data_IF_784592267200
#
_entry.id   IF_784592267200
#
_cell.length_a   1.000
_cell.length_b   1.000
_cell.length_c   1.000
_cell.angle_alpha   90.00
_cell.angle_beta   90.00
_cell.angle_gamma   90.00
#
_symmetry.space_group_name_H-M   'P 1'
#
loop_
_entity.id
_entity.type
_entity.pdbx_description
1 polymer ?
#
# COMPACT_ATOMS: atom_id res chain seq x y z
N UNK A 1 12.56 61.18 -13.38
CA UNK A 1 13.35 60.11 -12.40
C UNK A 1 13.00 58.24 -13.68
N UNK A 2 13.94 57.70 -13.97
CA UNK A 2 14.14 57.24 -14.70
C UNK A 2 14.07 55.66 -14.05
N UNK A 3 13.20 54.79 -13.88
CA UNK A 3 13.17 53.36 -13.65
C UNK A 3 13.63 52.55 -14.19
N UNK A 4 15.17 51.74 -13.78
CA UNK A 4 15.03 50.80 -15.07
C UNK A 4 14.71 49.50 -14.73
N UNK A 5 13.98 49.20 -15.59
CA UNK A 5 13.58 47.30 -15.26
C UNK A 5 14.68 46.84 -15.63
N UNK A 6 15.40 45.63 -14.79
CA UNK A 6 16.18 44.88 -14.96
C UNK A 6 15.31 43.50 -15.87
N UNK A 7 16.51 43.08 -17.00
CA UNK A 7 16.04 41.97 -17.46
C UNK A 7 16.78 40.96 -17.16
N UNK A 8 15.77 39.55 -16.48
CA UNK A 8 16.70 38.43 -16.54
C UNK A 8 16.79 37.79 -17.20
N UNK A 9 17.98 37.59 -17.59
CA UNK A 9 18.69 36.43 -18.80
C UNK A 9 17.83 35.04 -18.44
N UNK A 10 17.47 34.41 -19.69
CA UNK A 10 17.42 32.86 -19.31
C UNK A 10 18.35 32.26 -19.18
N UNK A 11 18.72 31.33 -17.59
CA UNK A 11 19.79 30.32 -18.44
C UNK A 11 19.72 29.18 -18.68
N UNK A 12 20.65 29.04 -19.51
CA UNK A 12 20.51 27.71 -20.48
C UNK A 12 19.91 26.97 -19.91
N UNK A 13 18.93 26.04 -20.46
CA UNK A 13 18.82 24.10 -20.31
C UNK A 13 19.55 23.73 -21.10
N UNK A 14 20.76 22.75 -19.91
CA UNK A 14 21.49 21.81 -20.29
C UNK A 14 20.60 20.98 -20.90
N UNK A 15 20.62 20.15 -22.72
CA UNK A 15 20.43 20.00 -23.46
C UNK A 15 20.13 18.40 -22.70
N UNK A 16 19.07 17.44 -21.94
CA UNK A 16 19.21 16.02 -22.21
C UNK A 16 19.38 15.78 -23.44
N UNK A 17 20.61 15.03 -23.80
CA UNK A 17 21.20 14.19 -24.59
C UNK A 17 20.27 13.04 -24.59
N UNK A 18 19.61 12.76 -25.86
CA UNK A 18 19.02 11.91 -26.94
C UNK A 18 19.11 10.49 -26.34
N UNK A 19 17.52 10.55 -25.86
CA UNK A 19 16.77 8.59 -25.77
C UNK A 19 17.65 7.90 -27.09
N UNK A 20 18.51 7.30 -27.48
CA UNK A 20 18.25 6.07 -28.51
C UNK A 20 17.47 5.12 -28.25
N UNK A 21 16.29 5.43 -29.58
CA UNK A 21 15.13 4.47 -29.73
C UNK A 21 15.85 3.57 -29.87
N UNK A 22 15.68 2.27 -29.23
CA UNK A 22 16.01 0.85 -30.14
C UNK A 22 15.16 0.59 -30.90
N UNK A 23 15.45 0.06 -32.15
CA UNK A 23 14.61 -0.44 -33.30
C UNK A 23 16.01 -1.45 -33.35
N UNK A 24 15.42 -2.30 -32.56
CA UNK A 24 15.75 -4.04 -32.94
C UNK A 24 14.41 -4.84 -32.85
N UNK A 25 14.05 -5.19 -33.80
CA UNK A 25 12.99 -6.61 -34.23
C UNK A 25 13.80 -7.23 -33.08
N UNK A 26 12.53 -8.21 -32.52
CA UNK A 26 13.09 -9.08 -31.62
C UNK A 26 13.63 -10.59 -32.56
N UNK A 27 14.46 -10.68 -33.03
CA UNK A 27 15.38 -11.92 -33.06
C UNK A 27 14.36 -12.97 -32.48
N UNK A 28 14.26 -13.68 -33.27
CA UNK A 28 13.80 -15.70 -32.40
C UNK A 28 14.66 -16.13 -31.01
N UNK A 29 13.60 -15.99 -30.32
CA UNK A 29 13.77 -16.12 -28.90
C UNK A 29 13.90 -17.79 -28.62
N UNK A 30 14.85 -18.96 -28.57
CA UNK A 30 15.44 -19.90 -28.55
C UNK A 30 14.92 -20.60 -27.14
N UNK A 31 13.80 -21.52 -26.96
CA UNK A 31 13.14 -21.71 -26.07
C UNK A 31 14.32 -21.96 -24.50
N UNK A 32 13.89 -21.24 -23.81
CA UNK A 32 15.15 -21.17 -22.73
C UNK A 32 15.78 -20.39 -22.05
N UNK A 33 16.43 -19.52 -22.49
CA UNK A 33 16.93 -18.64 -22.15
C UNK A 33 16.16 -16.98 -21.73
N UNK A 34 16.95 -17.44 -20.35
CA UNK A 34 16.42 -16.21 -19.61
C UNK A 34 17.32 -14.56 -19.27
N UNK A 35 16.28 -14.23 -19.82
CA UNK A 35 16.83 -12.73 -19.97
C UNK A 35 17.24 -11.91 -18.84
N UNK A 36 18.33 -11.72 -18.50
CA UNK A 36 18.32 -10.56 -17.05
C UNK A 36 18.48 -9.22 -17.75
N UNK A 37 17.19 -8.21 -17.22
CA UNK A 37 17.19 -7.04 -17.73
C UNK A 37 17.58 -6.18 -16.45
N UNK A 38 18.57 -6.23 -16.15
CA UNK A 38 19.19 -4.73 -15.40
C UNK A 38 18.66 -3.37 -15.39
N UNK A 39 17.38 -3.47 -14.49
CA UNK A 39 17.04 -2.18 -15.05
C UNK A 39 17.72 -1.19 -13.85
N UNK A 40 18.04 0.23 -14.25
CA UNK A 40 18.47 0.71 -13.07
C UNK A 40 17.97 1.42 -12.52
N UNK A 41 17.14 0.66 -10.99
CA UNK A 41 16.06 0.73 -10.48
C UNK A 41 17.00 1.39 -9.14
N UNK A 42 16.83 3.01 -9.43
CA UNK A 42 17.32 3.73 -8.30
C UNK A 42 17.15 3.58 -6.86
N UNK A 43 17.91 2.60 -6.18
CA UNK A 43 17.44 1.74 -4.87
C UNK A 43 16.56 2.30 -3.70
N UNK A 44 17.07 3.70 -3.86
CA UNK A 44 15.86 4.56 -3.34
C UNK A 44 15.54 5.91 -4.17
N UNK A 45 14.03 6.22 -4.04
CA UNK A 45 13.25 7.21 -4.48
C UNK A 45 14.32 8.97 -3.56
N UNK A 46 14.38 9.59 -4.51
CA UNK A 46 15.12 10.63 -3.49
C UNK A 46 13.81 10.96 -2.96
N UNK A 47 14.37 11.33 -1.37
CA UNK A 47 13.28 11.82 -0.01
C UNK A 47 13.00 13.05 -0.30
N UNK A 48 11.52 13.28 -1.19
CA UNK A 48 11.72 14.84 -1.31
C UNK A 48 11.68 15.51 0.09
N UNK A 49 12.71 16.88 0.22
CA UNK A 49 12.44 17.26 1.67
C UNK A 49 10.98 17.80 1.58
N UNK A 50 10.80 17.32 3.04
CA UNK A 50 9.25 17.37 3.31
C UNK A 50 8.17 16.33 2.74
N UNK A 51 8.62 15.49 2.45
CA UNK A 51 8.19 14.32 2.40
C UNK A 51 7.78 13.66 3.76
N UNK A 52 6.05 13.32 3.84
CA UNK A 52 5.25 13.23 5.27
C UNK A 52 5.36 11.81 4.79
N UNK A 53 5.32 10.65 5.74
CA UNK A 53 4.79 9.23 5.20
C UNK A 53 3.30 8.99 5.84
N UNK A 54 2.78 8.40 4.75
CA UNK A 54 1.48 8.33 4.88
C UNK A 54 0.78 7.95 6.24
N UNK A 55 1.00 7.09 6.62
CA UNK A 55 1.00 6.59 8.03
C UNK A 55 1.11 7.11 8.84
N UNK A 56 2.22 8.04 8.86
CA UNK A 56 2.55 8.98 10.17
C UNK A 56 1.78 10.08 10.35
N UNK A 57 1.40 10.73 9.10
CA UNK A 57 0.28 11.79 8.68
C UNK A 57 -1.19 11.29 9.46
N UNK A 58 -1.57 10.15 8.87
CA UNK A 58 -3.14 9.68 9.23
C UNK A 58 -3.47 9.37 10.43
N UNK A 59 -1.69 8.95 11.09
CA UNK A 59 -1.78 8.66 12.65
C UNK A 59 -1.64 9.63 13.57
N UNK A 60 -0.74 11.16 12.96
CA UNK A 60 -1.17 12.33 13.67
C UNK A 60 -2.93 13.12 13.64
N UNK A 61 -3.46 12.67 12.60
CA UNK A 61 -4.93 13.13 12.60
C UNK A 61 -5.38 12.65 13.19
N UNK A 62 -5.48 11.26 13.58
CA UNK A 62 -6.37 10.59 13.92
C UNK A 62 -6.41 10.89 16.11
N UNK A 63 -5.15 11.71 16.08
CA UNK A 63 -5.32 12.20 17.37
C UNK A 63 -6.62 13.05 17.85
N UNK A 64 -7.17 13.71 17.16
CA UNK A 64 -8.52 14.54 16.97
C UNK A 64 -9.78 13.26 17.03
N UNK A 65 -10.48 13.04 17.91
CA UNK A 65 -11.11 12.32 17.93
C UNK A 65 -12.36 12.94 16.50
N UNK A 66 -12.88 13.45 16.24
CA UNK A 66 -13.81 14.08 15.17
C UNK A 66 -13.49 13.33 13.39
N UNK A 67 -11.76 13.44 13.34
CA UNK A 67 -10.96 13.26 12.77
C UNK A 67 -10.59 11.69 12.63
N UNK A 68 -10.70 11.04 13.37
CA UNK A 68 -10.20 9.33 14.03
C UNK A 68 -12.02 8.94 13.35
N UNK A 69 -13.19 9.49 13.77
CA UNK A 69 -14.59 9.16 13.34
C UNK A 69 -14.56 9.01 12.27
N UNK A 70 -14.44 10.37 10.99
CA UNK A 70 -14.15 10.59 9.80
C UNK A 70 -13.47 9.71 8.86
N UNK A 71 -12.73 9.44 9.24
CA UNK A 71 -11.60 8.16 8.52
C UNK A 71 -12.15 6.48 8.82
N UNK A 72 -13.02 6.37 10.30
CA UNK A 72 -13.32 5.32 10.65
C UNK A 72 -14.43 4.81 9.38
N UNK A 73 -15.60 6.06 9.67
CA UNK A 73 -16.80 6.12 8.96
C UNK A 73 -16.35 5.99 7.31
N UNK A 74 -14.71 6.72 7.04
CA UNK A 74 -14.12 6.27 5.37
C UNK A 74 -13.87 4.84 4.83
N UNK A 75 -13.26 4.10 5.73
CA UNK A 75 -12.57 3.14 5.78
C UNK A 75 -13.74 2.20 6.10
N UNK A 76 -14.87 2.21 6.41
CA UNK A 76 -16.18 1.59 6.65
C UNK A 76 -17.20 1.83 5.33
N UNK A 77 -17.22 2.58 4.83
CA UNK A 77 -17.68 2.80 3.16
C UNK A 77 -16.52 2.34 2.12
N UNK A 78 -15.52 2.12 2.51
CA UNK A 78 -14.54 1.43 1.78
C UNK A 78 -15.21 -0.31 1.83
N UNK A 79 -15.11 -0.38 2.82
CA UNK A 79 -15.25 -2.29 3.13
C UNK A 79 -16.69 -2.37 2.03
N UNK A 80 -17.87 -1.39 2.42
CA UNK A 80 -19.16 -1.75 1.81
C UNK A 80 -19.25 -1.37 0.05
N UNK A 81 -17.99 -0.79 -0.19
CA UNK A 81 -18.60 -0.20 -1.84
C UNK A 81 -17.45 -0.84 -2.50
N UNK A 82 -16.12 -1.57 -1.93
CA UNK A 82 -15.20 -2.50 -2.81
C UNK A 82 -15.42 -4.04 -2.38
N UNK A 83 -16.10 -4.09 -1.36
CA UNK A 83 -15.56 -5.45 -0.69
C UNK A 83 -17.26 -6.34 -0.63
N UNK A 84 -18.03 -5.62 -1.31
CA UNK A 84 -19.47 -6.28 -1.08
C UNK A 84 -19.67 -7.59 -1.49
N UNK A 85 -18.61 -7.62 -2.62
CA UNK A 85 -19.76 -8.70 -3.77
C UNK A 85 -18.60 -9.58 -3.58
N UNK A 86 -16.80 -9.27 -2.69
CA UNK A 86 -16.13 -10.25 -3.04
C UNK A 86 -16.12 -11.26 -1.75
N UNK A 87 -15.82 -12.66 -1.87
CA UNK A 87 -15.25 -13.31 0.05
C UNK A 87 -14.71 -12.49 0.89
N UNK A 88 -15.00 -13.03 1.85
CA UNK A 88 -14.46 -12.34 3.14
C UNK A 88 -13.30 -12.14 3.57
N UNK A 89 -12.37 -11.44 3.47
CA UNK A 89 -11.48 -11.36 3.57
C UNK A 89 -10.55 -10.57 5.20
N UNK A 90 -9.61 -10.78 5.65
CA UNK A 90 -9.15 -9.64 6.73
C UNK A 90 -8.89 -8.56 6.80
N UNK A 91 -9.04 -8.03 5.31
CA UNK A 91 -8.74 -6.39 4.84
C UNK A 91 -10.17 -6.04 5.51
N UNK A 92 -11.23 -6.67 4.42
CA UNK A 92 -12.54 -6.17 4.82
C UNK A 92 -13.34 -6.65 6.10
N UNK A 93 -12.67 -7.23 6.40
CA UNK A 93 -13.23 -7.34 8.25
C UNK A 93 -12.82 -6.60 8.81
N UNK A 94 -11.35 -6.10 8.59
CA UNK A 94 -10.93 -4.73 9.68
C UNK A 94 -11.56 -3.49 9.07
N UNK A 95 -11.97 -3.27 8.03
CA UNK A 95 -12.57 -2.27 7.28
C UNK A 95 -13.84 -1.86 7.76
N UNK A 96 -14.68 -3.22 7.82
CA UNK A 96 -15.96 -2.89 8.70
C UNK A 96 -15.68 -2.43 9.85
N UNK A 97 -14.63 -2.19 10.54
CA UNK A 97 -14.62 -2.22 12.38
C UNK A 97 -14.26 -0.90 11.88
N UNK A 98 -13.76 -0.17 11.21
CA UNK A 98 -13.12 1.43 10.32
C UNK A 98 -11.28 1.48 11.11
N UNK A 99 -10.64 -0.22 11.00
CA UNK A 99 -9.70 -0.07 11.91
C UNK A 99 -8.67 0.01 10.63
N UNK A 100 -7.21 0.54 10.62
CA UNK A 100 -6.38 0.87 10.47
C UNK A 100 -5.74 -0.74 10.48
N UNK A 101 -4.70 -0.81 9.68
CA UNK A 101 -3.45 -2.21 10.24
C UNK A 101 -3.14 -2.23 11.24
N UNK A 102 -2.38 -0.62 11.66
CA UNK A 102 -1.99 -0.81 13.00
C UNK A 102 -2.72 -0.66 13.63
N UNK A 103 -4.09 -0.76 13.84
CA UNK A 103 -4.91 -0.92 15.24
C UNK A 103 -5.18 -2.25 15.27
N UNK A 104 -5.33 -2.58 14.22
CA UNK A 104 -5.62 -4.38 14.01
C UNK A 104 -4.63 -5.05 14.47
N UNK A 105 -3.29 -4.87 14.85
CA UNK A 105 -2.08 -5.00 15.03
C UNK A 105 -1.49 -4.89 16.41
N UNK A 106 -1.85 -3.74 16.86
CA UNK A 106 -1.92 -3.67 18.35
C UNK A 106 -2.93 -4.24 18.98
N UNK A 107 -4.32 -3.99 18.59
CA UNK A 107 -5.11 -5.29 19.12
C UNK A 107 -4.94 -6.87 19.14
N UNK A 108 -4.59 -7.66 18.19
CA UNK A 108 -3.67 -8.62 18.48
C UNK A 108 -2.98 -8.93 18.74
N UNK A 109 -1.86 -8.21 18.81
CA UNK A 109 -0.39 -8.24 19.52
C UNK A 109 0.54 -8.60 18.48
N UNK A 110 0.20 -7.75 17.46
CA UNK A 110 1.17 -8.26 16.67
C UNK A 110 2.05 -7.12 15.60
N UNK A 111 2.52 -6.94 14.56
CA UNK A 111 2.73 -6.04 14.24
C UNK A 111 1.98 -5.55 12.74
N UNK A 112 2.33 -4.29 12.18
CA UNK A 112 1.20 -3.12 11.20
C UNK A 112 1.95 -4.21 9.86
N UNK A 113 3.36 -4.49 9.90
CA UNK A 113 4.29 -5.38 8.69
C UNK A 113 3.46 -6.90 8.36
N UNK A 114 3.15 -7.45 9.46
CA UNK A 114 2.40 -8.68 9.65
C UNK A 114 1.19 -8.76 8.95
N UNK A 115 0.58 -7.88 9.59
CA UNK A 115 -0.59 -7.78 9.10
C UNK A 115 -0.88 -7.07 7.59
N UNK A 116 -0.25 -6.41 7.01
CA UNK A 116 -0.29 -6.19 5.55
C UNK A 116 0.41 -7.57 4.98
N UNK A 117 1.13 -7.73 5.31
CA UNK A 117 1.53 -9.05 4.39
C UNK A 117 0.73 -10.05 4.81
N UNK A 118 -0.16 -10.74 6.01
CA UNK A 118 -1.20 -11.58 5.87
C UNK A 118 -2.27 -11.01 4.59
N UNK A 119 -3.16 -10.00 4.81
CA UNK A 119 -4.03 -9.14 3.87
C UNK A 119 -3.86 -9.69 2.81
N UNK A 120 -2.57 -9.67 1.80
CA UNK A 120 -1.89 -9.92 0.68
C UNK A 120 -1.61 -11.77 0.46
N UNK A 121 -2.07 -12.25 1.17
CA UNK A 121 -1.67 -13.87 1.36
C UNK A 121 -0.60 -13.87 1.39
N UNK A 122 0.70 -13.11 1.47
CA UNK A 122 2.04 -13.45 1.53
C UNK A 122 2.62 -14.10 2.85
N UNK A 123 1.88 -14.33 3.40
CA UNK A 123 2.33 -14.96 4.93
C UNK A 123 1.10 -16.12 5.37
N UNK A 124 1.77 -17.72 5.55
CA UNK A 124 0.53 -18.20 6.34
C UNK A 124 0.68 -18.15 7.95
N UNK A 125 -0.51 -17.60 8.37
CA UNK A 125 -0.28 -17.89 9.89
C UNK A 125 -0.30 -18.93 10.66
N UNK A 126 0.20 -18.13 12.15
CA UNK A 126 0.78 -19.29 12.89
C UNK A 126 -1.13 -19.60 13.86
N UNK A 127 -1.44 -20.38 13.76
CA UNK A 127 -2.81 -20.42 14.76
C UNK A 127 -2.83 -19.87 15.97
N UNK A 128 -1.90 -19.67 16.49
CA UNK A 128 -2.16 -18.52 17.56
C UNK A 128 -2.10 -17.13 17.18
N UNK A 129 -1.59 -17.14 16.09
CA UNK A 129 -2.38 -15.74 15.65
C UNK A 129 -3.47 -15.12 15.01
N UNK A 130 -3.72 -16.61 14.54
CA UNK A 130 -5.17 -16.26 13.70
C UNK A 130 -5.90 -16.33 15.27
N UNK A 131 -5.86 -17.12 16.17
CA UNK A 131 -6.99 -16.78 17.39
C UNK A 131 -6.88 -15.26 17.70
N UNK A 132 -5.54 -14.73 18.11
CA UNK A 132 -5.38 -13.23 18.21
C UNK A 132 -6.34 -12.53 18.12
N UNK A 133 -5.95 -12.90 16.21
CA UNK A 133 -6.83 -11.84 15.44
C UNK A 133 -8.36 -11.89 15.62
N UNK A 134 -8.89 -13.58 15.58
CA UNK A 134 -10.24 -13.54 16.02
C UNK A 134 -10.73 -12.69 17.22
N UNK A 135 -9.93 -12.93 18.06
CA UNK A 135 -10.54 -12.60 19.09
C UNK A 135 -10.52 -10.97 19.01
N UNK A 136 -9.97 -10.48 18.42
CA UNK A 136 -9.54 -8.78 18.74
C UNK A 136 -10.96 -8.61 17.41
N UNK A 137 -11.06 -8.91 16.51
CA UNK A 137 -12.42 -8.56 15.75
C UNK A 137 -13.53 -8.86 16.49
N UNK A 138 -13.55 -9.95 17.10
CA UNK A 138 -14.65 -9.84 17.73
C UNK A 138 -15.44 -11.68 17.28
N UNK A 139 -14.50 -11.97 16.33
CA UNK A 139 -15.31 -12.54 15.06
C UNK A 139 -14.90 -14.63 15.56
N UNK A 140 -15.93 -15.50 15.52
CA UNK A 140 -15.46 -16.83 15.27
C UNK A 140 -14.10 -17.40 14.84
N UNK A 141 -13.09 -18.09 15.48
CA UNK A 141 -11.97 -18.35 14.51
C UNK A 141 -12.28 -18.82 13.31
N UNK A 142 -13.01 -19.92 12.98
CA UNK A 142 -13.13 -20.35 11.82
C UNK A 142 -13.68 -19.36 10.39
N UNK A 143 -14.15 -18.21 10.55
CA UNK A 143 -14.46 -17.39 10.16
C UNK A 143 -13.20 -16.19 9.72
N UNK A 144 -12.01 -16.13 10.32
CA UNK A 144 -11.03 -15.47 10.16
C UNK A 144 -10.07 -16.57 9.19
N UNK A 145 -10.53 -17.95 9.69
CA UNK A 145 -9.36 -19.01 8.75
C UNK A 145 -9.86 -18.96 7.55
N UNK A 146 -11.89 -18.98 7.16
CA UNK A 146 -12.06 -18.90 5.63
C UNK A 146 -11.84 -16.69 5.04
N UNK A 147 -11.58 -15.76 6.01
CA UNK A 147 -11.23 -14.86 5.73
C UNK A 147 -9.47 -14.66 5.07
N UNK A 148 -8.85 -15.99 5.76
CA UNK A 148 -7.39 -15.89 5.88
C UNK A 148 -7.35 -16.78 4.08
N UNK A 149 -7.90 -17.85 4.07
CA UNK A 149 -7.86 -18.82 2.86
C UNK A 149 -9.27 -18.63 1.99
N UNK A 150 -9.76 -17.96 1.30
CA UNK A 150 -11.17 -17.88 0.94
C UNK A 150 -10.70 -18.99 0.14
N UNK A 151 -11.56 -20.11 -0.10
CA UNK A 151 -12.07 -21.42 -0.90
C UNK A 151 -12.07 -20.97 -2.03
N UNK A 152 -11.19 -20.95 -3.19
CA UNK A 152 -11.39 -21.42 -4.50
C UNK A 152 -12.90 -21.77 -4.75
N UNK A 153 -14.25 -21.31 -4.79
CA UNK A 153 -14.72 -22.28 -5.97
C UNK A 153 -14.63 -22.52 -7.16
N UNK A 154 -13.51 -23.41 -7.41
CA UNK A 154 -13.83 -24.01 -8.83
C UNK A 154 -14.97 -24.46 -9.20
#
# INVERSE_FOLDING_TARGET
MKSQTALLKPTKTSELSSTKVFDEQPTSTTPGQVIYLELPIPVKPPILSGAVDIDDLVAELEQSDEVAEAIAKGRQWVAKSFYSNQPSSIAQLRLQKGWSQAELAKRASTSQSYIARLELGNVDPQVSTVIKIAKALGLPVAAVVEAISPEDEQ
#
